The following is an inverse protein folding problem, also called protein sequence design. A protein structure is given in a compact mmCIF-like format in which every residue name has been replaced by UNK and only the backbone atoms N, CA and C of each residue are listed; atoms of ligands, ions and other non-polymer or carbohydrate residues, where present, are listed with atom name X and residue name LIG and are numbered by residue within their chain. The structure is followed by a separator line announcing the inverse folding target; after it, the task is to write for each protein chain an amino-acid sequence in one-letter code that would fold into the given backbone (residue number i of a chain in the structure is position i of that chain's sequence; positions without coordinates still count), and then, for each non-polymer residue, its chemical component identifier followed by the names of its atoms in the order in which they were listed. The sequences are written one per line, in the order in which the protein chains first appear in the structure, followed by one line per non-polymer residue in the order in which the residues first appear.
data_IF_051197721899
#
_entry.id   IF_051197721899
#
_cell.length_a   1.000
_cell.length_b   1.000
_cell.length_c   1.000
_cell.angle_alpha   90.00
_cell.angle_beta   90.00
_cell.angle_gamma   90.00
#
_symmetry.space_group_name_H-M   'P 1'
#
loop_
_entity.id
_entity.type
_entity.pdbx_description
1 polymer ?
#
# COMPACT_ATOMS: atom_id res chain seq x y z
N UNK A 1 12.07 22.93 -12.25
CA UNK A 1 10.99 22.81 -11.73
C UNK A 1 11.44 22.80 -10.07
N UNK A 2 10.52 23.52 -9.37
CA UNK A 2 11.00 23.78 -7.94
C UNK A 2 10.95 22.39 -7.23
N UNK A 3 11.68 21.61 -7.46
CA UNK A 3 11.63 20.32 -6.27
C UNK A 3 10.76 20.90 -4.90
N UNK A 4 10.54 19.50 -4.34
CA UNK A 4 10.42 19.83 -2.66
C UNK A 4 11.30 20.24 -2.10
N UNK A 5 11.88 21.07 -1.33
CA UNK A 5 12.71 21.35 -0.55
C UNK A 5 12.96 19.95 -0.02
N UNK A 6 14.24 19.85 -0.21
CA UNK A 6 14.66 18.35 0.31
C UNK A 6 16.01 18.54 1.50
N UNK A 7 16.22 18.74 2.59
CA UNK A 7 17.31 18.33 3.27
C UNK A 7 18.20 17.34 3.37
N UNK A 8 18.94 16.92 3.35
CA UNK A 8 19.57 15.51 2.94
C UNK A 8 21.02 15.93 3.77
N UNK A 9 21.27 14.51 4.15
CA UNK A 9 22.98 13.87 4.83
C UNK A 9 22.54 12.48 3.96
N UNK A 10 23.74 12.24 3.36
CA UNK A 10 24.73 10.88 2.94
C UNK A 10 26.10 10.51 3.60
N UNK A 11 26.17 9.87 4.18
CA UNK A 11 27.75 9.25 4.49
C UNK A 11 27.33 7.18 3.86
N UNK A 12 28.74 7.41 3.65
CA UNK A 12 29.33 5.88 3.61
C UNK A 12 30.62 5.35 4.00
N UNK A 13 30.70 3.97 4.76
CA UNK A 13 32.00 3.88 5.81
C UNK A 13 32.17 2.52 5.36
N UNK A 14 33.44 2.09 5.14
CA UNK A 14 34.24 0.81 4.57
C UNK A 14 33.66 -0.49 5.83
N UNK A 15 33.18 0.16 7.27
CA UNK A 15 33.12 -0.76 8.65
C UNK A 15 34.32 -1.15 8.91
N UNK A 16 34.65 -2.29 9.54
CA UNK A 16 35.77 -2.46 10.76
C UNK A 16 36.31 -3.64 10.38
N UNK A 17 35.75 -4.31 9.24
CA UNK A 17 35.89 -5.99 8.53
C UNK A 17 36.33 -6.32 7.36
N UNK A 18 35.92 -5.11 6.20
CA UNK A 18 35.81 -5.08 4.89
C UNK A 18 37.20 -4.44 4.92
N UNK A 19 37.87 -4.71 3.74
CA UNK A 19 39.14 -4.18 2.78
C UNK A 19 38.46 -2.67 1.81
N UNK A 20 37.82 -2.91 1.14
CA UNK A 20 36.84 -2.45 0.42
C UNK A 20 35.32 -1.98 0.48
N UNK A 21 34.83 -0.63 -0.08
CA UNK A 21 33.77 -0.77 0.07
C UNK A 21 32.83 -0.79 -1.12
N UNK A 22 32.08 -1.97 -1.07
CA UNK A 22 31.39 -2.48 -2.54
C UNK A 22 29.87 -1.90 -2.42
N UNK A 23 29.59 -0.49 -1.66
CA UNK A 23 27.89 0.16 -1.49
C UNK A 23 28.30 1.35 -2.04
N UNK A 24 26.81 1.59 -2.92
CA UNK A 24 27.37 2.87 -3.43
C UNK A 24 26.19 3.56 -3.19
N UNK A 25 25.94 5.03 -3.19
CA UNK A 25 24.79 6.03 -3.32
C UNK A 25 25.05 7.12 -4.24
N UNK A 26 23.72 7.86 -4.85
CA UNK A 26 23.26 8.36 -5.39
C UNK A 26 22.50 10.02 -5.01
N UNK A 27 22.36 10.98 -4.56
CA UNK A 27 21.82 11.96 -4.25
C UNK A 27 21.92 13.11 -5.48
N UNK A 28 21.07 12.98 -6.20
CA UNK A 28 20.45 14.40 -6.88
C UNK A 28 19.63 15.05 -6.34
N UNK A 29 19.81 16.25 -6.27
CA UNK A 29 18.88 17.17 -5.48
C UNK A 29 17.87 17.74 -6.38
N UNK A 30 18.34 18.33 -8.05
CA UNK A 30 17.64 18.66 -8.79
C UNK A 30 16.10 18.27 -9.46
N UNK A 31 16.46 16.64 -8.94
CA UNK A 31 15.71 15.24 -9.62
C UNK A 31 14.78 15.03 -8.09
N UNK A 32 15.36 15.44 -6.70
CA UNK A 32 14.71 15.01 -5.92
C UNK A 32 14.62 13.63 -5.55
N UNK A 33 15.87 12.61 -6.24
CA UNK A 33 16.17 11.22 -6.16
C UNK A 33 17.56 10.99 -5.29
N UNK A 34 16.96 9.74 -4.54
CA UNK A 34 18.03 9.19 -3.93
C UNK A 34 18.16 7.71 -3.87
N UNK A 35 19.74 7.21 -4.39
CA UNK A 35 19.74 5.92 -4.27
C UNK A 35 20.92 5.46 -3.56
N UNK A 36 20.60 4.15 -2.93
CA UNK A 36 21.10 3.39 -2.32
C UNK A 36 21.67 1.44 -2.93
N UNK A 37 22.63 1.19 -2.52
CA UNK A 37 22.99 0.05 -4.09
C UNK A 37 24.23 -0.79 -2.54
N UNK A 38 23.88 -1.82 -2.16
CA UNK A 38 24.85 -2.70 -1.80
C UNK A 38 25.33 -3.76 -2.97
N UNK A 39 26.96 -3.66 -3.09
CA UNK A 39 27.35 -4.73 -4.37
C UNK A 39 27.72 -5.62 -3.77
N UNK A 40 27.40 -6.03 -4.34
CA UNK A 40 27.94 -8.34 -4.17
C UNK A 40 28.82 -8.87 -5.12
N UNK A 41 29.58 -9.64 -4.76
CA UNK A 41 30.48 -10.19 -5.79
C UNK A 41 32.28 -10.21 -5.34
N UNK A 42 32.77 -11.71 -5.26
CA UNK A 42 33.91 -11.44 -5.28
C UNK A 42 34.92 -10.75 -5.87
N UNK A 43 36.03 -10.19 -4.84
CA UNK A 43 36.92 -8.83 -5.47
C UNK A 43 36.82 -7.47 -6.28
N UNK A 44 36.40 -6.69 -6.34
CA UNK A 44 36.29 -5.45 -6.94
C UNK A 44 35.00 -5.10 -7.71
N UNK A 45 34.17 -6.71 -7.78
CA UNK A 45 33.38 -6.96 -8.89
C UNK A 45 31.68 -5.99 -8.47
N UNK A 46 31.47 -6.61 -6.62
CA UNK A 46 30.68 -5.77 -6.39
C UNK A 46 30.53 -4.40 -6.69
N UNK A 47 31.51 -3.81 -6.10
CA UNK A 47 31.87 -1.84 -6.60
C UNK A 47 31.41 -1.41 -7.76
N UNK A 48 32.02 -2.95 -8.73
CA UNK A 48 31.48 -1.82 -10.24
C UNK A 48 29.86 -2.37 -10.19
N UNK A 49 29.44 -3.59 -9.97
CA UNK A 49 27.81 -3.72 -9.90
C UNK A 49 27.37 -2.31 -9.28
N UNK A 50 27.30 -2.30 -8.14
CA UNK A 50 26.37 -1.02 -7.53
C UNK A 50 26.95 0.19 -8.13
N UNK A 51 28.09 0.90 -8.17
CA UNK A 51 28.22 1.80 -9.45
C UNK A 51 27.54 2.03 -10.78
N UNK A 52 27.46 0.67 -11.25
CA UNK A 52 26.65 0.47 -12.53
C UNK A 52 25.17 0.80 -12.56
N UNK A 53 24.79 0.39 -11.45
CA UNK A 53 23.26 -0.05 -11.48
C UNK A 53 22.69 1.42 -10.61
N UNK A 54 23.55 2.17 -10.15
CA UNK A 54 22.92 3.23 -9.63
C UNK A 54 23.30 4.39 -10.72
N UNK A 55 24.34 4.33 -11.39
CA UNK A 55 24.31 5.51 -12.52
C UNK A 55 23.33 4.93 -13.84
N UNK A 56 23.16 3.99 -14.00
CA UNK A 56 21.94 3.46 -14.88
C UNK A 56 20.20 3.94 -14.35
N UNK A 57 20.58 3.39 -13.22
CA UNK A 57 19.09 4.49 -12.94
C UNK A 57 18.98 6.02 -12.88
N UNK A 58 20.12 6.35 -12.61
CA UNK A 58 19.97 7.69 -12.47
C UNK A 58 19.58 8.21 -13.56
N UNK A 59 20.15 7.81 -14.87
CA UNK A 59 20.55 8.07 -16.18
C UNK A 59 19.43 8.05 -16.71
N UNK A 60 18.45 7.11 -16.32
CA UNK A 60 17.14 6.98 -17.00
C UNK A 60 16.28 7.63 -16.33
N UNK A 61 15.90 8.25 -15.01
CA UNK A 61 15.03 9.19 -14.58
C UNK A 61 15.52 10.53 -14.68
N UNK A 62 16.61 11.04 -15.23
CA UNK A 62 17.31 11.94 -15.75
C UNK A 62 16.66 12.44 -16.94
N UNK A 63 15.99 11.08 -18.35
CA UNK A 63 15.89 10.99 -19.55
C UNK A 63 14.66 11.10 -19.63
N UNK A 64 13.45 10.92 -18.32
CA UNK A 64 12.16 11.00 -18.02
C UNK A 64 12.12 12.38 -17.69
N UNK A 65 12.76 12.90 -17.47
CA UNK A 65 12.34 14.52 -16.90
C UNK A 65 11.06 14.90 -17.26
N UNK A 66 10.67 15.11 -18.71
CA UNK A 66 9.53 15.76 -18.88
C UNK A 66 8.22 14.64 -18.79
N UNK A 67 8.22 13.90 -18.30
CA UNK A 67 7.19 12.91 -17.54
C UNK A 67 7.02 13.18 -16.01
N UNK A 68 8.29 13.73 -15.87
CA UNK A 68 8.10 14.08 -14.09
C UNK A 68 7.40 15.42 -14.28
N UNK A 69 8.05 16.55 -14.94
CA UNK A 69 7.38 17.59 -15.32
C UNK A 69 5.51 17.62 -15.25
N UNK A 70 5.07 16.82 -16.36
CA UNK A 70 3.38 16.29 -16.59
C UNK A 70 2.91 15.71 -15.67
N UNK A 71 3.87 15.12 -14.88
CA UNK A 71 3.26 14.55 -13.42
C UNK A 71 2.89 15.80 -12.69
N UNK A 72 3.46 16.66 -12.20
CA UNK A 72 3.74 17.27 -11.54
C UNK A 72 2.52 18.52 -11.99
N UNK A 73 2.95 18.46 -13.24
CA UNK A 73 1.69 19.73 -14.01
C UNK A 73 0.08 19.36 -14.10
N UNK A 74 -0.02 18.04 -13.36
CA UNK A 74 -1.37 17.21 -13.01
C UNK A 74 -2.14 17.50 -14.51
N UNK A 75 -1.51 17.32 -15.33
CA UNK A 75 -2.62 17.32 -17.00
C UNK A 75 -3.51 16.68 -16.25
N UNK A 76 -4.64 16.68 -17.22
CA UNK A 76 -6.06 16.27 -17.08
C UNK A 76 -5.94 15.84 -18.85
N UNK A 77 -7.24 14.42 -18.84
CA UNK A 77 -7.81 13.95 -19.95
C UNK A 77 -6.98 12.92 -20.55
N UNK A 78 -6.30 12.59 -21.42
CA UNK A 78 -5.59 11.82 -22.58
C UNK A 78 -4.45 11.96 -22.59
N UNK A 79 -3.81 12.92 -21.77
CA UNK A 79 -2.51 13.41 -21.55
C UNK A 79 -2.05 13.43 -20.09
N UNK A 80 -3.18 12.27 -19.40
CA UNK A 80 -2.71 12.39 -17.81
C UNK A 80 -1.63 10.98 -17.29
N UNK A 81 -0.83 11.78 -16.95
CA UNK A 81 0.64 10.78 -16.05
C UNK A 81 -0.33 10.83 -14.82
N UNK A 82 -0.55 8.90 -14.57
CA UNK A 82 -0.52 8.79 -13.46
C UNK A 82 0.36 8.32 -12.48
N UNK A 83 0.48 7.54 -11.33
CA UNK A 83 1.05 7.18 -10.60
C UNK A 83 1.62 5.94 -10.97
N UNK A 84 1.17 4.93 -11.62
CA UNK A 84 1.65 4.21 -12.13
C UNK A 84 2.47 4.10 -13.72
N UNK A 85 2.68 5.33 -14.31
CA UNK A 85 2.99 5.74 -15.31
C UNK A 85 5.35 6.30 -14.45
N UNK A 86 4.90 7.04 -13.27
CA UNK A 86 5.85 6.49 -12.55
C UNK A 86 6.50 5.91 -12.51
N UNK A 87 6.02 4.96 -11.75
CA UNK A 87 6.50 3.49 -10.93
C UNK A 87 6.84 2.03 -11.89
N UNK A 88 6.06 2.66 -12.98
CA UNK A 88 6.61 1.74 -14.39
C UNK A 88 7.89 2.48 -15.09
N UNK A 89 8.24 3.73 -14.85
CA UNK A 89 9.27 3.98 -15.57
C UNK A 89 10.67 3.70 -14.46
N UNK A 90 10.34 3.99 -13.16
CA UNK A 90 11.10 3.21 -12.22
C UNK A 90 11.78 1.52 -12.05
N UNK A 91 10.61 0.95 -13.07
CA UNK A 91 10.70 -0.26 -12.82
C UNK A 91 11.43 -0.89 -13.73
N UNK A 92 11.30 -0.13 -15.16
CA UNK A 92 11.78 0.02 -16.68
C UNK A 92 13.50 0.33 -16.13
N UNK A 93 13.67 1.70 -15.16
CA UNK A 93 15.61 1.65 -14.63
C UNK A 93 15.89 0.69 -13.98
N UNK A 94 15.47 -0.28 -13.21
CA UNK A 94 15.70 -0.72 -12.45
C UNK A 94 16.13 -2.17 -13.68
N UNK A 95 15.32 -2.18 -14.48
CA UNK A 95 15.28 -3.28 -15.27
C UNK A 95 16.49 -2.77 -16.55
N UNK A 96 16.69 -1.76 -16.89
CA UNK A 96 17.97 -1.40 -17.90
C UNK A 96 19.17 -1.47 -16.64
N UNK A 97 19.42 -1.39 -15.43
CA UNK A 97 20.22 -1.57 -14.77
C UNK A 97 20.62 -3.03 -14.85
N UNK A 98 19.85 -4.07 -14.01
CA UNK A 98 19.71 -5.20 -14.02
C UNK A 98 21.12 -6.07 -15.83
N UNK A 99 20.13 -5.38 -17.09
CA UNK A 99 20.60 -6.09 -18.12
C UNK A 99 22.15 -5.19 -18.41
N UNK A 100 22.36 -3.92 -18.28
CA UNK A 100 23.69 -3.44 -17.83
C UNK A 100 25.04 -4.23 -17.31
N UNK A 101 23.96 -4.28 -15.76
CA UNK A 101 25.53 -5.18 -14.81
C UNK A 101 25.53 -6.55 -15.48
N UNK A 102 24.09 -7.03 -15.97
CA UNK A 102 24.42 -8.52 -16.41
C UNK A 102 25.60 -8.73 -17.59
N UNK A 103 25.16 -8.08 -18.61
CA UNK A 103 26.12 -7.97 -19.90
C UNK A 103 27.75 -7.44 -19.50
N UNK A 104 27.81 -6.36 -18.70
CA UNK A 104 28.98 -6.39 -17.89
C UNK A 104 29.82 -7.63 -17.01
N UNK A 105 29.08 -8.36 -16.55
CA UNK A 105 29.46 -9.33 -16.00
C UNK A 105 29.61 -10.91 -16.30
N UNK A 106 28.86 -11.30 -17.69
CA UNK A 106 28.93 -11.74 -19.04
C UNK A 106 30.44 -11.29 -19.86
N UNK A 107 30.95 -10.59 -19.86
CA UNK A 107 31.81 -9.55 -20.72
C UNK A 107 33.08 -10.12 -20.25
N UNK A 108 33.39 -10.19 -18.38
CA UNK A 108 34.42 -10.22 -17.63
C UNK A 108 34.03 -11.38 -16.57
N UNK A 109 34.89 -12.69 -17.06
CA UNK A 109 35.30 -14.08 -16.35
C UNK A 109 35.52 -13.66 -14.89
N UNK A 110 36.23 -12.39 -14.29
CA UNK A 110 36.57 -11.89 -13.39
C UNK A 110 35.06 -11.55 -12.37
N UNK A 111 34.46 -10.59 -12.95
CA UNK A 111 32.90 -10.12 -12.55
C UNK A 111 31.89 -10.86 -12.75
N UNK A 112 32.32 -12.15 -13.39
CA UNK A 112 31.22 -13.01 -13.17
C UNK A 112 30.15 -13.58 -11.76
N UNK A 113 29.01 -13.46 -11.94
CA UNK A 113 28.02 -13.57 -10.56
C UNK A 113 28.20 -12.04 -10.08
N UNK A 114 28.37 -11.08 -10.20
CA UNK A 114 28.21 -9.58 -9.68
C UNK A 114 26.70 -9.56 -9.80
N UNK A 115 26.27 -8.49 -8.44
CA UNK A 115 25.52 -8.25 -8.60
C UNK A 115 24.84 -6.96 -7.19
N UNK A 116 24.44 -6.80 -7.21
CA UNK A 116 24.32 -5.56 -6.13
C UNK A 116 22.41 -5.49 -5.63
N UNK A 117 22.08 -4.82 -4.47
CA UNK A 117 21.00 -4.54 -3.83
C UNK A 117 20.96 -3.44 -4.51
N UNK A 118 19.17 -2.76 -4.61
CA UNK A 118 18.97 -1.20 -5.15
C UNK A 118 17.56 -0.75 -4.15
N UNK A 119 17.69 0.60 -3.34
CA UNK A 119 16.63 1.01 -3.00
C UNK A 119 16.60 2.46 -3.18
N UNK A 120 15.74 2.90 -4.21
CA UNK A 120 15.40 4.57 -4.87
C UNK A 120 14.30 4.85 -4.18
N UNK A 121 14.56 6.62 -3.71
CA UNK A 121 13.23 7.20 -3.49
C UNK A 121 13.21 8.48 -4.66
N UNK A 122 12.28 8.98 -5.39
CA UNK A 122 11.84 9.78 -5.77
C UNK A 122 10.56 11.00 -5.62
N UNK A 123 10.95 11.58 -4.87
CA UNK A 123 10.04 12.39 -4.44
C UNK A 123 9.49 13.69 -5.52
N UNK A 124 8.29 13.43 -5.63
CA UNK A 124 8.15 14.17 -6.73
C UNK A 124 6.44 14.88 -5.97
N UNK A 125 6.07 16.03 -5.83
CA UNK A 125 5.20 16.83 -5.05
C UNK A 125 5.01 16.49 -3.48
N UNK A 126 3.96 16.10 -3.45
CA UNK A 126 3.63 15.39 -2.29
C UNK A 126 3.16 13.99 -1.90
N UNK A 127 4.30 13.56 -2.98
CA UNK A 127 4.73 11.99 -2.90
C UNK A 127 6.04 11.48 -3.18
N UNK A 128 6.28 10.44 -2.41
CA UNK A 128 7.46 9.55 -2.62
C UNK A 128 7.10 8.03 -3.66
N UNK A 129 7.75 8.01 -4.61
CA UNK A 129 7.91 6.63 -5.46
C UNK A 129 9.04 6.42 -5.41
N UNK A 130 9.26 4.94 -4.61
CA UNK A 130 9.92 3.81 -4.20
C UNK A 130 10.33 2.76 -5.17
N UNK A 131 11.54 2.06 -5.18
CA UNK A 131 11.63 1.16 -6.01
C UNK A 131 12.48 0.39 -5.21
N UNK A 132 12.36 -0.96 -5.30
CA UNK A 132 13.58 -1.97 -4.57
C UNK A 132 13.86 -3.34 -4.79
N UNK A 133 14.76 -3.61 -4.72
CA UNK A 133 15.54 -5.01 -5.07
C UNK A 133 16.53 -5.80 -4.24
N UNK A 134 16.30 -6.81 -3.14
CA UNK A 134 17.29 -7.39 -2.12
C UNK A 134 16.96 -6.65 -0.75
N UNK A 135 17.80 -6.46 0.31
CA UNK A 135 17.26 -6.14 1.43
C UNK A 135 18.35 -4.69 2.21
N UNK A 136 18.44 -4.19 1.34
CA UNK A 136 18.87 -2.70 1.84
C UNK A 136 17.09 -2.35 2.23
N UNK A 137 16.74 -1.11 2.93
CA UNK A 137 15.54 -0.66 3.37
C UNK A 137 15.88 0.73 3.20
N UNK A 138 14.54 0.74 3.26
CA UNK A 138 13.84 2.26 3.31
C UNK A 138 12.89 2.53 4.50
N UNK A 139 12.99 3.26 5.33
CA UNK A 139 12.54 3.44 6.59
C UNK A 139 11.54 5.49 6.90
N UNK A 140 10.69 5.58 7.23
CA UNK A 140 9.49 6.45 7.01
C UNK A 140 9.67 6.73 8.76
N UNK A 141 10.29 8.07 9.13
CA UNK A 141 9.82 8.40 10.33
C UNK A 141 9.05 9.68 10.28
N UNK A 142 7.83 9.48 10.61
CA UNK A 142 6.66 10.67 10.78
C UNK A 142 6.07 10.14 12.13
N UNK A 143 5.47 11.74 12.73
CA UNK A 143 5.42 11.99 13.93
C UNK A 143 5.65 10.92 15.16
N UNK A 144 6.99 10.77 15.24
CA UNK A 144 7.91 9.81 16.29
C UNK A 144 7.91 8.50 16.10
N UNK A 145 6.78 8.07 14.86
CA UNK A 145 6.86 6.65 14.57
C UNK A 145 7.93 6.46 13.49
N UNK A 146 8.17 5.52 13.31
CA UNK A 146 9.61 5.01 12.48
C UNK A 146 9.12 3.33 12.25
N UNK A 147 8.78 3.33 10.54
CA UNK A 147 7.76 2.39 9.65
C UNK A 147 9.16 1.98 8.41
N UNK A 148 9.34 1.01 8.93
CA UNK A 148 9.81 -0.01 7.57
C UNK A 148 9.02 0.05 6.02
N UNK A 149 9.33 0.56 5.34
CA UNK A 149 8.60 0.75 4.02
C UNK A 149 8.75 -0.40 3.04
N UNK A 150 10.32 -0.59 3.04
CA UNK A 150 10.57 -2.03 1.84
C UNK A 150 10.57 -3.13 2.75
N UNK A 151 10.18 -4.58 1.86
CA UNK A 151 10.34 -5.64 2.43
C UNK A 151 11.89 -6.35 2.09
N UNK A 152 12.63 -7.40 3.00
CA UNK A 152 13.97 -7.76 2.66
C UNK A 152 13.36 -8.88 1.81
N UNK A 153 14.21 -9.08 0.32
CA UNK A 153 14.11 -10.04 -0.65
C UNK A 153 14.63 -11.16 -0.36
N UNK A 154 14.48 -11.86 1.18
CA UNK A 154 15.76 -12.78 1.92
C UNK A 154 14.99 -14.42 1.35
N UNK A 155 15.57 -15.36 1.61
CA UNK A 155 14.81 -16.34 1.52
C UNK A 155 14.18 -16.83 3.04
N UNK A 156 14.73 -15.94 4.43
CA UNK A 156 14.53 -16.25 5.75
C UNK A 156 12.94 -15.63 5.66
N UNK A 157 12.66 -14.24 4.93
CA UNK A 157 11.27 -13.65 4.64
C UNK A 157 10.18 -14.46 4.57
N UNK A 158 10.81 -14.68 3.03
CA UNK A 158 9.72 -15.72 2.00
C UNK A 158 9.45 -16.99 2.84
N UNK A 159 10.77 -17.35 3.77
CA UNK A 159 9.57 -18.84 4.62
C UNK A 159 8.77 -18.32 5.50
N UNK A 160 9.04 -17.15 6.40
CA UNK A 160 8.28 -16.35 7.25
C UNK A 160 7.13 -16.80 6.79
N UNK A 161 7.01 -16.01 5.63
CA UNK A 161 5.49 -15.27 4.95
C UNK A 161 5.03 -17.16 4.58
N UNK A 162 5.56 -18.02 4.00
CA UNK A 162 4.75 -18.90 4.06
C UNK A 162 4.64 -20.07 4.95
N UNK A 163 4.24 -19.84 6.27
CA UNK A 163 4.41 -20.07 7.14
C UNK A 163 4.39 -21.41 7.59
N UNK A 164 5.49 -22.01 7.41
CA UNK A 164 5.27 -23.67 7.35
C UNK A 164 6.25 -24.10 8.58
N UNK A 165 6.90 -23.52 8.77
CA UNK A 165 7.66 -23.43 9.99
C UNK A 165 7.69 -22.48 11.30
N UNK A 166 7.89 -22.61 12.81
CA UNK A 166 8.16 -21.93 13.50
C UNK A 166 9.23 -20.80 13.08
N UNK A 167 9.80 -19.69 13.55
CA UNK A 167 10.65 -18.55 13.84
C UNK A 167 12.01 -18.93 13.49
N UNK A 168 11.87 -19.71 14.97
CA UNK A 168 13.11 -19.83 15.37
C UNK A 168 13.90 -21.57 14.16
N UNK A 169 13.19 -22.12 13.72
CA UNK A 169 13.79 -23.48 12.80
C UNK A 169 13.52 -22.37 11.52
N UNK A 170 13.52 -21.52 10.73
CA UNK A 170 13.99 -20.85 9.82
C UNK A 170 14.60 -20.06 10.18
N UNK A 171 15.37 -19.62 11.15
CA UNK A 171 16.62 -18.64 11.67
C UNK A 171 17.78 -19.78 11.51
N UNK A 172 17.21 -21.09 12.05
CA UNK A 172 18.21 -22.58 11.27
C UNK A 172 18.43 -22.95 10.48
N UNK A 173 17.81 -23.28 9.62
CA UNK A 173 17.56 -23.33 7.93
C UNK A 173 17.75 -22.48 7.12
N UNK A 174 17.79 -20.75 7.45
CA UNK A 174 17.99 -19.92 5.91
C UNK A 174 18.82 -19.15 6.70
N UNK A 175 20.11 -18.60 6.13
CA UNK A 175 20.76 -17.15 6.22
C UNK A 175 19.72 -16.28 6.57
N UNK A 176 19.74 -15.17 7.76
CA UNK A 176 18.92 -13.70 7.15
C UNK A 176 19.09 -12.89 6.22
N UNK A 177 20.31 -13.09 5.60
CA UNK A 177 21.08 -12.05 4.92
C UNK A 177 21.32 -12.90 3.44
N UNK A 178 20.73 -13.92 3.03
CA UNK A 178 20.42 -14.94 2.04
C UNK A 178 19.28 -14.27 1.24
N UNK A 179 19.91 -13.45 0.20
CA UNK A 179 18.92 -12.81 -0.51
C UNK A 179 18.59 -13.27 -1.57
N UNK A 180 16.99 -13.30 -2.14
CA UNK A 180 16.58 -13.74 -3.25
C UNK A 180 16.22 -13.53 -4.57
N UNK A 181 16.26 -11.92 -4.74
CA UNK A 181 16.67 -11.40 -5.58
C UNK A 181 17.68 -9.68 -5.61
N UNK A 182 18.31 -9.92 -6.37
CA UNK A 182 19.61 -8.71 -6.58
C UNK A 182 19.52 -8.37 -8.41
N UNK A 183 20.19 -7.02 -8.37
CA UNK A 183 20.19 -6.25 -9.88
C UNK A 183 21.63 -6.76 -10.58
N UNK A 184 21.13 -7.54 -11.74
CA UNK A 184 22.65 -7.73 -12.42
C UNK A 184 22.97 -9.77 -12.16
N UNK A 185 22.26 -9.81 -11.29
CA UNK A 185 22.88 -11.20 -11.62
C UNK A 185 21.96 -12.22 -12.56
N UNK A 186 20.63 -11.60 -13.05
CA UNK A 186 19.86 -11.50 -14.50
C UNK A 186 19.91 -10.90 -15.05
N UNK A 187 19.63 -10.77 -16.51
CA UNK A 187 19.42 -9.42 -17.16
C UNK A 187 18.26 -9.15 -16.77
N UNK A 188 17.33 -9.45 -15.81
CA UNK A 188 16.22 -8.92 -15.64
C UNK A 188 15.78 -9.01 -14.26
N UNK A 189 15.03 -8.06 -13.28
CA UNK A 189 15.46 -8.15 -11.76
C UNK A 189 13.86 -7.80 -11.48
N UNK A 190 13.07 -8.75 -10.69
CA UNK A 190 11.57 -8.38 -10.18
C UNK A 190 11.64 -7.06 -8.92
N UNK A 191 11.60 -6.34 -9.25
CA UNK A 191 11.65 -5.03 -8.73
C UNK A 191 10.08 -4.84 -7.67
N UNK A 192 10.23 -4.47 -6.51
CA UNK A 192 9.14 -4.17 -5.69
C UNK A 192 9.01 -2.79 -5.98
N UNK A 193 7.76 -1.80 -5.70
CA UNK A 193 7.46 -0.64 -6.06
C UNK A 193 6.10 0.12 -4.86
N UNK A 194 6.21 0.79 -4.53
CA UNK A 194 5.52 1.66 -3.96
C UNK A 194 5.66 3.46 -3.77
N UNK A 195 4.21 3.91 -3.57
CA UNK A 195 4.20 5.33 -3.59
C UNK A 195 3.68 5.49 -1.78
N UNK A 196 3.76 6.99 -1.27
CA UNK A 196 3.67 7.40 0.00
C UNK A 196 3.65 8.43 -0.32
N UNK A 197 2.71 9.07 -0.02
CA UNK A 197 1.88 10.78 0.21
C UNK A 197 3.01 10.96 1.31
N UNK A 198 3.17 11.78 1.28
CA UNK A 198 4.75 12.24 2.60
C UNK A 198 3.58 13.63 2.66
N UNK A 199 4.44 14.09 4.04
CA UNK A 199 4.02 15.24 4.98
C UNK A 199 5.50 16.30 4.69
N UNK A 200 5.03 17.88 5.18
CA UNK A 200 6.12 18.16 5.38
C UNK A 200 6.96 17.74 6.95
N UNK A 201 8.04 17.29 7.11
CA UNK A 201 8.92 17.16 8.36
C UNK A 201 8.67 15.49 8.00
N UNK A 202 8.22 15.03 7.09
CA UNK A 202 8.14 13.53 7.03
C UNK A 202 10.20 13.09 6.81
N UNK A 203 10.93 12.56 7.14
CA UNK A 203 12.02 12.28 7.56
C UNK A 203 12.20 10.52 7.07
N UNK A 204 12.62 10.34 5.90
CA UNK A 204 13.15 9.35 5.41
C UNK A 204 14.71 9.11 5.38
N UNK A 205 15.10 7.51 5.86
CA UNK A 205 16.70 6.62 5.93
C UNK A 205 16.02 5.60 5.25
N UNK A 206 17.47 6.25 4.01
CA UNK A 206 17.88 4.39 3.25
C UNK A 206 18.81 4.17 3.74
N UNK A 207 19.43 2.63 3.69
CA UNK A 207 20.52 2.09 3.82
C UNK A 207 20.66 1.07 3.57
N UNK A 208 21.96 0.47 3.43
CA UNK A 208 22.22 -1.31 3.34
C UNK A 208 21.79 -1.81 4.47
N UNK A 209 21.92 -3.04 4.14
CA UNK A 209 22.05 -4.23 5.51
C UNK A 209 23.07 -4.47 6.93
N UNK A 210 24.40 -3.51 6.45
CA UNK A 210 25.66 -3.15 6.94
C UNK A 210 24.90 -2.12 8.27
N UNK A 211 23.93 -0.99 8.09
CA UNK A 211 23.56 -0.26 9.10
C UNK A 211 22.42 -1.31 9.21
N UNK A 212 21.14 -1.50 8.90
CA UNK A 212 19.89 -1.99 9.75
C UNK A 212 20.17 -2.95 10.14
N UNK A 213 20.77 -4.09 9.83
CA UNK A 213 21.51 -5.10 11.20
C UNK A 213 22.07 -5.17 11.75
N UNK A 214 21.98 -3.85 12.55
CA UNK A 214 22.90 -3.83 13.75
C UNK A 214 21.34 -3.10 14.51
N UNK A 215 20.11 -2.82 14.23
CA UNK A 215 19.32 -1.85 14.49
C UNK A 215 18.12 -2.89 14.26
N UNK A 216 17.94 -4.43 14.24
CA UNK A 216 16.98 -5.39 14.33
C UNK A 216 15.97 -5.45 15.49
N UNK A 217 16.88 -5.17 15.94
CA UNK A 217 16.43 -5.30 18.00
C UNK A 217 16.22 -4.28 18.69
N UNK A 218 16.56 -3.35 18.12
CA UNK A 218 16.50 -1.55 18.47
C UNK A 218 16.17 -0.71 17.61
N UNK A 219 14.84 -0.97 17.03
CA UNK A 219 14.23 -0.15 16.05
C UNK A 219 13.42 1.43 16.90
N UNK A 220 13.53 1.39 18.41
CA UNK A 220 13.14 2.32 18.96
C UNK A 220 14.61 3.03 18.91
N UNK A 221 15.83 2.89 19.22
CA UNK A 221 16.77 3.79 18.72
C UNK A 221 16.99 4.23 17.69
N UNK A 222 17.15 3.50 16.74
CA UNK A 222 17.08 3.67 15.42
C UNK A 222 15.82 5.17 15.42
N UNK A 223 14.92 4.88 15.47
CA UNK A 223 13.84 6.35 15.08
C UNK A 223 13.94 7.45 16.32
N UNK A 224 14.57 7.21 17.39
CA UNK A 224 15.52 8.27 18.25
C UNK A 224 16.77 8.88 17.78
N UNK A 225 17.11 8.01 17.50
CA UNK A 225 18.43 8.95 16.36
C UNK A 225 18.19 9.77 15.03
N UNK A 226 17.39 9.16 14.47
CA UNK A 226 15.98 9.79 13.72
C UNK A 226 15.57 11.02 13.55
N UNK A 227 15.38 11.36 14.96
CA UNK A 227 14.80 12.47 15.37
C UNK A 227 15.23 13.99 15.99
N UNK A 228 16.91 13.52 15.62
CA UNK A 228 17.70 14.50 16.10
C UNK A 228 17.70 15.21 14.47
N UNK A 229 16.94 16.91 14.94
CA UNK A 229 16.39 17.71 13.73
C UNK A 229 18.03 18.01 12.93
N UNK A 230 19.74 17.97 13.01
CA UNK A 230 20.92 17.61 12.20
C UNK A 230 20.73 16.49 11.47
N UNK A 231 20.40 16.20 10.25
CA UNK A 231 20.70 15.17 9.92
C UNK A 231 21.60 14.75 9.31
N UNK A 232 23.04 15.48 9.87
CA UNK A 232 24.45 15.13 9.88
C UNK A 232 24.66 14.72 10.93
N UNK A 233 24.46 15.05 12.10
CA UNK A 233 24.82 14.64 13.51
C UNK A 233 24.08 12.89 13.43
N UNK A 234 22.64 13.09 13.18
CA UNK A 234 21.51 11.25 13.34
C UNK A 234 22.91 10.31 12.06
N UNK A 235 22.98 10.83 11.77
CA UNK A 235 23.71 9.85 10.21
C UNK A 235 25.23 9.45 10.68
N UNK A 236 25.62 10.19 11.00
CA UNK A 236 27.38 10.02 12.24
C UNK A 236 27.08 9.33 13.13
N UNK A 237 26.15 9.24 13.79
CA UNK A 237 25.89 8.27 14.73
C UNK A 237 24.84 7.30 14.78
N UNK A 238 24.76 6.80 13.93
CA UNK A 238 24.05 5.67 13.38
C UNK A 238 25.47 4.62 12.65
N UNK A 239 26.01 5.64 11.93
CA UNK A 239 27.24 4.93 11.22
C UNK A 239 28.07 4.38 12.50
N UNK A 240 28.47 5.41 13.46
CA UNK A 240 29.51 5.07 14.58
C UNK A 240 28.78 3.94 15.60
N UNK A 241 27.71 3.69 15.71
CA UNK A 241 27.10 2.68 16.65
C UNK A 241 26.81 1.24 15.52
N UNK A 242 26.74 1.38 14.48
CA UNK A 242 27.16 0.62 13.56
C UNK A 242 28.65 -0.64 13.59
N UNK A 243 29.41 0.68 13.38
CA UNK A 243 30.81 0.34 13.76
C UNK A 243 31.31 0.16 15.16
N UNK A 244 30.57 0.01 16.16
CA UNK A 244 31.05 0.42 17.20
C UNK A 244 29.96 -0.99 18.29
N UNK A 245 29.09 -1.42 17.12
CA UNK A 245 28.71 -2.56 17.24
C UNK A 245 29.08 -3.92 16.38
N UNK A 246 30.47 -3.29 15.61
CA UNK A 246 30.96 -4.46 15.10
C UNK A 246 31.22 -3.92 13.94
N UNK A 247 31.09 -3.36 13.08
CA UNK A 247 30.93 -3.02 11.70
C UNK A 247 31.43 -4.12 10.41
N UNK A 248 30.90 -5.14 10.54
CA UNK A 248 30.92 -6.39 10.10
C UNK A 248 31.14 -5.91 8.20
N UNK A 249 30.30 -5.42 8.07
CA UNK A 249 29.91 -4.89 6.38
C UNK A 249 30.17 -3.96 6.09
N UNK A 250 30.24 -3.17 4.87
CA UNK A 250 30.30 -1.87 4.36
C UNK A 250 28.37 -1.16 4.99
N UNK A 251 28.64 0.12 5.22
CA UNK A 251 27.45 0.70 6.10
C UNK A 251 27.29 2.09 4.91
N UNK A 252 26.61 2.17 4.67
CA UNK A 252 25.88 3.14 3.57
C UNK A 252 24.45 3.77 4.46
N UNK A 253 24.23 4.92 4.03
CA UNK A 253 23.08 5.87 4.61
C UNK A 253 22.89 6.81 3.78
N UNK A 254 21.55 7.77 3.79
CA UNK A 254 20.97 8.71 3.03
C UNK A 254 19.84 8.84 4.24
N UNK A 255 19.78 10.19 5.07
CA UNK A 255 18.97 10.27 5.35
C UNK A 255 18.37 11.63 4.63
N UNK A 256 17.09 12.02 4.47
CA UNK A 256 16.30 13.14 3.71
C UNK A 256 14.98 13.42 4.35
N UNK A 257 14.60 14.59 4.46
CA UNK A 257 13.49 15.02 5.36
C UNK A 257 12.51 16.21 4.19
N UNK A 258 11.29 15.62 3.65
CA UNK A 258 10.43 16.09 3.25
C UNK A 258 10.05 17.98 3.18
N UNK A 259 10.54 18.69 2.71
CA UNK A 259 10.06 20.23 2.69
C UNK A 259 10.52 20.85 4.28
N UNK A 260 9.83 22.33 4.70
CA UNK A 260 10.31 22.53 6.00
C UNK A 260 9.01 22.09 7.04
N UNK A 261 9.24 22.02 7.98
CA UNK A 261 7.95 21.32 9.39
C UNK A 261 7.14 22.28 9.80
N UNK A 262 7.92 23.53 9.48
CA UNK A 262 7.26 24.72 9.98
C UNK A 262 5.95 24.70 8.83
N UNK A 263 6.26 24.54 7.49
CA UNK A 263 4.95 24.36 6.60
C UNK A 263 4.31 23.42 6.26
N UNK A 264 4.49 22.71 7.60
CA UNK A 264 3.18 21.81 7.42
C UNK A 264 1.81 21.67 7.33
N UNK A 265 1.15 21.33 6.06
CA UNK A 265 -0.36 20.82 6.07
C UNK A 265 -0.96 20.01 7.29
N UNK A 266 -1.55 21.02 8.38
CA UNK A 266 -2.17 19.82 9.13
C UNK A 266 -3.96 19.23 8.79
N UNK A 267 -4.17 20.10 7.45
CA UNK A 267 -5.98 19.75 7.12
C UNK A 267 -5.43 18.69 6.45
N UNK A 268 -4.15 18.20 5.57
CA UNK A 268 -3.65 17.35 4.86
C UNK A 268 -2.68 16.08 5.61
N UNK A 269 -2.18 16.32 6.98
CA UNK A 269 -2.13 15.42 7.95
C UNK A 269 -2.96 14.82 8.45
N UNK A 270 -3.98 15.21 9.13
CA UNK A 270 -5.47 14.64 9.74
C UNK A 270 -6.11 14.14 8.71
N UNK A 271 -6.18 14.37 7.38
CA UNK A 271 -6.51 13.51 6.30
C UNK A 271 -6.23 12.25 5.55
N UNK A 272 -4.72 12.33 5.30
CA UNK A 272 -4.40 10.60 5.76
C UNK A 272 -4.31 9.99 6.52
N UNK A 273 -4.33 10.31 8.08
CA UNK A 273 -4.36 9.69 9.64
C UNK A 273 -5.95 9.45 9.42
N UNK A 274 -7.06 10.03 8.74
CA UNK A 274 -8.48 9.49 8.94
C UNK A 274 -8.67 8.58 7.67
N UNK A 275 -7.81 8.62 6.53
CA UNK A 275 -7.89 7.76 5.39
C UNK A 275 -7.31 6.24 5.78
N UNK A 276 -6.18 6.11 6.40
CA UNK A 276 -5.79 5.03 7.25
C UNK A 276 -6.64 4.81 8.37
N UNK A 277 -7.61 5.60 9.37
CA UNK A 277 -7.91 4.65 10.15
C UNK A 277 -9.10 4.18 9.75
N UNK A 278 -9.89 4.95 8.62
CA UNK A 278 -10.84 4.46 7.72
C UNK A 278 -10.92 3.31 7.11
N UNK A 279 -9.77 3.06 6.80
CA UNK A 279 -9.73 1.68 6.39
C UNK A 279 -9.55 0.82 7.04
N UNK A 280 -8.47 0.84 7.88
CA UNK A 280 -8.37 -0.09 9.20
C UNK A 280 -9.30 -0.95 9.37
N UNK A 281 -11.10 -0.11 10.06
CA UNK A 281 -12.04 -0.21 10.73
C UNK A 281 -12.69 -0.57 9.66
N UNK A 282 -12.14 -1.05 8.35
CA UNK A 282 -13.45 -1.93 7.32
C UNK A 282 -13.04 -3.32 8.02
N UNK A 283 -13.73 -4.13 7.66
CA UNK A 283 -14.27 -5.13 7.84
C UNK A 283 -13.14 -5.94 6.65
N UNK A 284 -13.23 -5.67 5.55
CA UNK A 284 -12.46 -5.85 4.08
C UNK A 284 -10.86 -5.93 4.80
N UNK A 285 -10.56 -4.99 5.39
CA UNK A 285 -9.35 -4.21 5.37
C UNK A 285 -8.34 -4.80 6.96
N UNK A 286 -9.53 -5.16 7.70
CA UNK A 286 -9.29 -5.18 9.17
C UNK A 286 -7.97 -6.16 9.63
N UNK A 287 -7.91 -7.49 8.94
CA UNK A 287 -6.61 -8.50 8.86
C UNK A 287 -5.60 -7.96 8.32
N UNK A 288 -5.73 -6.95 7.85
CA UNK A 288 -4.51 -6.46 7.01
C UNK A 288 -3.11 -6.36 8.19
N UNK A 289 -2.18 -6.47 8.21
CA UNK A 289 -0.55 -5.46 8.70
C UNK A 289 -0.99 -4.16 8.10
N UNK A 290 -0.48 -3.40 9.00
CA UNK A 290 0.16 -1.76 8.87
C UNK A 290 0.40 -1.69 7.37
N UNK A 291 1.69 -3.17 6.94
CA UNK A 291 2.27 -2.38 5.87
C UNK A 291 1.83 -3.30 4.67
N UNK A 292 0.85 -4.68 4.87
CA UNK A 292 -0.19 -4.73 3.49
C UNK A 292 -1.56 -3.59 3.09
N UNK A 293 -1.97 -2.86 4.84
CA UNK A 293 -3.01 -1.75 4.87
C UNK A 293 -2.42 -0.50 3.69
N UNK A 294 -1.11 -0.01 3.41
CA UNK A 294 -0.30 0.96 3.13
C UNK A 294 -0.13 0.64 1.60
N UNK A 295 -0.21 -0.72 1.36
CA UNK A 295 -0.18 -0.85 0.03
C UNK A 295 -1.71 -0.86 -0.96
N UNK A 296 -2.96 -1.06 0.13
CA UNK A 296 -3.79 -0.97 -0.66
C UNK A 296 -4.38 0.87 0.03
N UNK A 297 -3.76 1.70 0.59
CA UNK A 297 -3.83 3.16 0.88
C UNK A 297 -3.36 3.71 -0.30
N UNK A 298 -2.02 3.37 -0.95
CA UNK A 298 -1.35 4.05 -2.17
C UNK A 298 -2.13 3.74 -3.72
N UNK A 299 -2.96 2.93 -3.93
CA UNK A 299 -3.38 2.75 -4.92
C UNK A 299 -4.97 3.40 -4.82
N UNK A 300 -5.40 4.02 -3.29
CA UNK A 300 -6.25 4.41 -3.22
C UNK A 300 -6.17 6.24 -3.39
N UNK A 301 -7.45 6.86 -4.25
CA UNK A 301 -7.64 8.31 -4.45
C UNK A 301 -8.39 8.48 -3.12
N UNK A 302 -8.68 10.06 -2.80
CA UNK A 302 -9.48 10.95 -2.22
C UNK A 302 -10.08 11.78 -3.48
N UNK A 303 -11.82 11.15 -3.91
CA UNK A 303 -12.52 12.56 -4.80
C UNK A 303 -13.20 13.17 -3.71
N UNK A 304 -13.41 14.50 -3.48
CA UNK A 304 -14.42 15.35 -3.23
C UNK A 304 -15.61 15.40 -4.21
N UNK A 305 -16.80 15.48 -3.39
CA UNK A 305 -18.01 15.66 -4.41
C UNK A 305 -18.50 17.26 -3.60
N UNK A 306 -19.93 17.29 -4.66
CA UNK A 306 -20.21 18.66 -3.84
C UNK A 306 -22.06 18.26 -3.26
N UNK A 307 -22.78 18.72 -2.79
CA UNK A 307 -23.97 18.18 -2.38
C UNK A 307 -24.99 17.99 -3.59
N UNK A 308 -25.64 16.97 -3.86
CA UNK A 308 -26.27 16.91 -5.12
C UNK A 308 -25.80 16.18 -6.05
N UNK A 309 -24.47 15.51 -6.21
CA UNK A 309 -23.32 15.91 -7.34
C UNK A 309 -23.53 13.91 -7.27
N UNK A 310 -24.04 13.44 -8.24
CA UNK A 310 -23.85 11.80 -8.75
C UNK A 310 -22.85 11.51 -8.63
N UNK A 311 -22.53 10.34 -7.36
CA UNK A 311 -21.27 9.57 -7.64
C UNK A 311 -21.29 8.55 -8.71
N UNK A 312 -22.42 8.07 -8.50
CA UNK A 312 -22.67 6.71 -10.03
C UNK A 312 -24.22 6.69 -10.02
N UNK A 313 -24.44 6.06 -11.24
CA UNK A 313 -26.21 6.01 -11.44
C UNK A 313 -26.21 4.60 -11.52
N UNK A 314 -27.25 3.84 -11.32
CA UNK A 314 -27.95 2.97 -11.38
C UNK A 314 -28.50 2.91 -12.69
N UNK A 315 -27.96 0.78 -12.89
CA UNK A 315 -27.87 0.77 -14.88
C UNK A 315 -26.89 0.70 -15.33
N UNK A 316 -25.18 1.82 -14.86
CA UNK A 316 -24.40 2.64 -15.74
C UNK A 316 -23.35 1.22 -15.30
N UNK A 317 -22.14 1.18 -15.57
CA UNK A 317 -21.30 -0.04 -15.34
C UNK A 317 -20.21 1.36 -14.67
N UNK A 318 -19.64 0.43 -13.64
CA UNK A 318 -18.53 1.11 -13.19
C UNK A 318 -17.41 -0.41 -12.45
N UNK A 319 -16.44 0.27 -12.19
CA UNK A 319 -15.37 -0.10 -12.08
C UNK A 319 -14.93 0.18 -10.47
N UNK A 320 -15.09 0.94 -9.65
CA UNK A 320 -14.70 1.63 -8.34
C UNK A 320 -15.61 1.51 -7.23
N UNK A 321 -15.18 0.87 -6.13
CA UNK A 321 -15.08 0.77 -4.76
C UNK A 321 -15.05 1.86 -4.53
N UNK A 322 -16.46 2.50 -4.08
CA UNK A 322 -15.84 4.00 -2.95
C UNK A 322 -16.36 3.77 -1.44
N UNK A 323 -15.42 4.23 -0.16
CA UNK A 323 -15.91 4.37 0.65
C UNK A 323 -15.99 5.65 1.56
N UNK A 324 -17.13 6.17 1.71
CA UNK A 324 -17.12 7.15 2.79
C UNK A 324 -16.03 7.53 3.58
N UNK A 325 -15.23 8.61 3.25
CA UNK A 325 -14.03 9.46 4.05
C UNK A 325 -14.75 10.32 5.18
N UNK A 326 -15.81 11.90 4.62
CA UNK A 326 -15.98 12.31 5.52
C UNK A 326 -17.60 12.83 4.74
N UNK A 327 -18.62 13.62 5.51
CA UNK A 327 -19.92 13.74 4.95
C UNK A 327 -21.02 12.44 4.91
N UNK A 328 -21.69 12.55 4.17
CA UNK A 328 -22.75 10.99 3.89
C UNK A 328 -23.24 11.10 2.32
N UNK A 329 -23.83 10.00 1.71
CA UNK A 329 -24.29 9.53 0.88
C UNK A 329 -25.72 9.40 0.71
N UNK A 330 -26.62 9.40 0.00
CA UNK A 330 -27.90 8.81 -0.16
C UNK A 330 -27.95 7.87 -1.42
N UNK A 331 -28.35 6.76 -1.26
CA UNK A 331 -28.17 5.74 -2.04
C UNK A 331 -29.80 5.60 -2.34
N UNK A 332 -30.08 5.33 -3.70
CA UNK A 332 -31.84 5.71 -4.51
C UNK A 332 -31.60 4.30 -5.40
N UNK A 333 -33.28 4.36 -5.41
CA UNK A 333 -33.34 2.96 -6.61
C UNK A 333 -34.68 3.40 -7.08
N UNK A 334 -34.50 4.26 -8.68
CA UNK A 334 -35.36 4.68 -9.37
C UNK A 334 -35.25 6.37 -8.62
N UNK A 335 -36.37 6.88 -7.97
CA UNK A 335 -36.84 8.00 -7.40
C UNK A 335 -36.94 7.70 -5.54
N UNK A 336 -36.92 6.83 -5.25
CA UNK A 336 -36.83 6.48 -3.64
C UNK A 336 -35.81 6.10 -2.84
N UNK A 337 -35.50 6.84 -1.95
CA UNK A 337 -34.40 6.73 -1.13
C UNK A 337 -34.21 5.47 0.11
N UNK A 338 -33.37 4.63 -0.42
CA UNK A 338 -33.26 3.37 0.26
C UNK A 338 -32.35 3.34 1.44
N UNK A 339 -31.17 4.05 1.63
CA UNK A 339 -30.52 4.57 2.36
C UNK A 339 -29.70 5.51 2.61
N UNK A 340 -29.16 5.75 3.42
CA UNK A 340 -28.23 6.96 3.71
C UNK A 340 -26.72 6.13 3.72
N UNK A 341 -25.86 6.33 3.88
CA UNK A 341 -24.59 5.94 4.08
C UNK A 341 -23.73 7.01 4.61
N UNK A 342 -23.05 6.84 5.93
CA UNK A 342 -21.70 7.62 6.48
C UNK A 342 -19.94 7.24 6.75
N UNK A 343 -19.65 8.03 7.44
CA UNK A 343 -18.00 7.82 7.42
C UNK A 343 -17.64 5.99 7.38
N UNK A 344 -17.13 5.06 7.15
CA UNK A 344 -16.26 3.77 7.01
C UNK A 344 -17.71 3.07 6.53
N UNK A 345 -18.45 3.51 6.00
CA UNK A 345 -19.77 2.76 4.94
C UNK A 345 -19.08 2.72 3.65
N UNK A 346 -19.28 1.47 3.17
CA UNK A 346 -18.90 1.48 1.53
C UNK A 346 -20.31 1.55 0.59
N UNK A 347 -19.87 1.77 -0.96
CA UNK A 347 -20.66 0.92 -1.92
C UNK A 347 -20.06 0.71 -3.35
N UNK A 348 -20.36 -0.14 -3.77
CA UNK A 348 -19.80 -0.18 -5.51
C UNK A 348 -19.39 -1.55 -5.33
N UNK A 349 -19.18 -2.41 -4.54
CA UNK A 349 -17.97 -3.64 -4.08
C UNK A 349 -18.24 -4.67 -5.10
N UNK A 350 -18.81 -4.94 -5.55
CA UNK A 350 -19.48 -5.99 -6.48
C UNK A 350 -18.91 -5.42 -8.07
N UNK A 351 -18.83 -4.02 -8.45
CA UNK A 351 -17.40 -3.80 -9.50
C UNK A 351 -16.30 -4.22 -9.17
N UNK A 352 -15.59 -4.35 -8.03
CA UNK A 352 -14.65 -4.87 -8.46
C UNK A 352 -14.50 -6.79 -8.41
N UNK A 353 -15.10 -7.51 -7.96
CA UNK A 353 -15.22 -8.49 -8.71
C UNK A 353 -15.99 -9.19 -10.05
N UNK A 354 -17.22 -8.71 -10.17
CA UNK A 354 -18.03 -8.71 -11.72
C UNK A 354 -18.23 -7.35 -12.21
N UNK A 355 -18.20 -7.24 -13.31
CA UNK A 355 -18.61 -5.67 -14.51
C UNK A 355 -19.85 -6.32 -14.62
N UNK A 356 -20.96 -5.90 -13.69
CA UNK A 356 -22.19 -5.98 -13.80
C UNK A 356 -22.61 -4.18 -13.48
N UNK A 357 -23.92 -3.81 -14.17
CA UNK A 357 -24.90 -2.46 -13.71
C UNK A 357 -24.47 -2.60 -12.19
N UNK A 358 -24.64 -0.92 -11.64
CA UNK A 358 -24.87 -0.40 -10.63
C UNK A 358 -26.28 -0.66 -10.06
N UNK A 359 -26.65 -1.15 -9.30
CA UNK A 359 -28.08 -1.39 -8.50
C UNK A 359 -28.59 -0.52 -8.28
N UNK A 360 -27.86 0.93 -7.83
CA UNK A 360 -28.66 1.99 -7.33
C UNK A 360 -28.01 3.36 -7.83
N UNK A 361 -28.67 4.07 -7.59
CA UNK A 361 -27.63 5.58 -7.44
C UNK A 361 -27.57 6.14 -6.37
N UNK A 362 -26.36 6.29 -6.31
CA UNK A 362 -25.50 7.06 -4.92
C UNK A 362 -24.93 8.61 -5.16
N UNK A 363 -25.76 9.61 -4.32
CA UNK A 363 -25.71 11.14 -4.65
C UNK A 363 -25.17 11.77 -2.99
N UNK A 364 -24.09 13.19 -3.36
CA UNK A 364 -23.48 12.97 -2.42
C UNK A 364 -24.56 13.53 -1.25
N UNK A 365 -24.68 14.06 0.10
CA UNK A 365 -25.73 14.87 0.72
C UNK A 365 -24.47 15.78 1.45
N UNK A 366 -24.73 16.97 0.67
CA UNK A 366 -24.05 18.08 1.42
C UNK A 366 -22.17 17.45 0.85
N UNK A 367 -21.08 18.27 1.32
CA UNK A 367 -20.32 18.02 0.67
C UNK A 367 -19.25 16.52 1.71
N UNK A 368 -19.22 15.86 0.39
CA UNK A 368 -18.75 14.24 0.59
C UNK A 368 -17.30 14.47 0.17
N UNK A 369 -16.39 13.31 0.89
CA UNK A 369 -14.94 12.87 0.63
C UNK A 369 -15.36 11.42 0.47
N UNK A 370 -14.82 10.48 -0.53
CA UNK A 370 -15.03 9.25 -0.84
C UNK A 370 -13.16 8.73 -1.30
N UNK A 371 -12.87 7.64 -0.37
CA UNK A 371 -11.78 6.98 -0.86
C UNK A 371 -12.37 6.10 -2.31
N UNK A 372 -11.07 6.33 -2.81
CA UNK A 372 -11.92 5.23 -4.48
C UNK A 372 -10.81 4.40 -4.95
N UNK A 373 -11.38 3.44 -4.64
CA UNK A 373 -10.21 1.57 -5.01
C UNK A 373 -10.85 1.51 -6.59
N UNK A 374 -9.90 1.31 -7.59
CA UNK A 374 -10.28 1.34 -8.82
C UNK A 374 -10.14 -0.18 -8.92
N UNK A 375 -11.34 -0.99 -10.03
CA UNK A 375 -10.65 -2.67 -9.99
C UNK A 375 -8.92 -3.06 -10.82
N UNK A 376 -9.12 -2.34 -11.71
CA UNK A 376 -7.41 -2.73 -11.74
C UNK A 376 -6.65 -2.46 -10.89
N UNK A 377 -6.06 -1.36 -10.40
CA UNK A 377 -5.40 -1.25 -9.18
C UNK A 377 -5.15 -2.09 -7.56
N UNK A 378 -6.81 -2.75 -7.84
CA UNK A 378 -6.98 -4.31 -7.16
C UNK A 378 -6.31 -5.17 -7.62
N UNK A 379 -6.54 -5.47 -8.50
CA UNK A 379 -6.08 -6.55 -9.05
C UNK A 379 -5.27 -7.00 -9.71
N UNK A 380 -4.08 -5.70 -9.71
CA UNK A 380 -2.38 -5.03 -9.69
C UNK A 380 -2.17 -5.91 -8.27
N UNK A 381 -2.78 -5.51 -7.08
CA UNK A 381 -1.85 -5.63 -5.87
C UNK A 381 -2.13 -7.52 -5.37
N UNK A 382 -3.61 -7.68 -5.87
CA UNK A 382 -4.12 -9.05 -5.62
C UNK A 382 -2.55 -9.99 -6.87
N UNK A 383 -2.25 -9.66 -7.95
CA UNK A 383 -1.32 -10.52 -8.83
C UNK A 383 0.29 -10.27 -7.91
N UNK A 384 0.35 -9.22 -7.73
CA UNK A 384 1.55 -9.17 -6.89
C UNK A 384 1.71 -9.37 -5.42
N UNK A 385 0.95 -9.26 -4.91
CA UNK A 385 1.02 -9.98 -3.49
C UNK A 385 -0.05 -10.53 -3.17
N UNK A 386 0.33 -11.86 -3.19
CA UNK A 386 -0.52 -13.26 -3.34
C UNK A 386 -1.05 -13.29 -1.65
N UNK A 387 -0.13 -13.76 -0.60
CA UNK A 387 -0.66 -13.32 0.50
C UNK A 387 -2.09 -12.51 1.22
N UNK A 388 -1.55 -11.23 0.43
CA UNK A 388 -2.87 -10.25 0.60
C UNK A 388 -3.92 -10.32 -0.64
N UNK A 389 -3.71 -10.97 -1.29
CA UNK A 389 -4.44 -11.45 -2.31
C UNK A 389 -5.46 -12.48 -1.76
N UNK A 390 -5.21 -13.54 -0.87
CA UNK A 390 -5.44 -14.85 -0.18
C UNK A 390 -6.75 -13.96 1.26
N UNK A 391 -5.94 -12.71 2.00
CA UNK A 391 -6.86 -12.40 2.94
C UNK A 391 -8.16 -11.50 2.42
N UNK A 392 -7.58 -11.09 1.69
CA UNK A 392 -8.75 -10.16 0.69
C UNK A 392 -10.13 -10.84 0.32
N UNK A 393 -9.64 -11.71 -0.45
CA UNK A 393 -10.44 -12.57 -1.23
C UNK A 393 -11.38 -13.29 -0.29
N UNK A 394 -10.60 -14.09 1.13
CA UNK A 394 -11.36 -14.60 2.18
C UNK A 394 -12.64 -13.62 2.68
N UNK A 395 -11.98 -12.36 3.26
CA UNK A 395 -13.06 -11.30 3.67
C UNK A 395 -13.87 -10.56 2.71
N UNK A 396 -13.60 -10.92 1.08
CA UNK A 396 -14.79 -10.55 0.27
C UNK A 396 -16.08 -11.39 0.29
N UNK A 397 -15.28 -13.14 0.35
CA UNK A 397 -16.18 -13.72 0.83
C UNK A 397 -17.30 -14.30 1.76
N UNK A 398 -16.72 -13.93 3.19
CA UNK A 398 -17.17 -13.50 4.36
C UNK A 398 -18.51 -12.36 4.52
N UNK A 399 -17.95 -10.75 3.54
CA UNK A 399 -18.89 -10.16 3.64
C UNK A 399 -20.11 -10.38 2.80
N UNK A 400 -19.81 -10.89 1.90
CA UNK A 400 -20.91 -11.61 0.37
C UNK A 400 -21.76 -12.15 0.96
N UNK A 401 -21.05 -13.32 1.95
CA UNK A 401 -22.38 -14.12 2.25
C UNK A 401 -22.74 -13.66 3.80
N UNK A 402 -22.49 -12.84 4.32
CA UNK A 402 -23.15 -12.01 5.15
C UNK A 402 -24.26 -11.34 5.05
N UNK A 403 -23.73 -10.58 3.43
CA UNK A 403 -25.15 -9.85 2.56
C UNK A 403 -26.69 -10.75 2.34
N UNK A 404 -25.64 -12.31 1.52
CA UNK A 404 -26.72 -12.87 1.34
C UNK A 404 -27.67 -13.47 2.39
N UNK A 405 -26.97 -13.50 3.17
CA UNK A 405 -28.08 -14.42 4.61
C UNK A 405 -28.79 -13.44 5.31
N UNK A 406 -28.27 -11.92 5.58
CA UNK A 406 -29.18 -10.92 6.11
C UNK A 406 -30.32 -10.23 4.51
N UNK A 407 -30.09 -10.59 3.12
CA UNK A 407 -31.22 -10.27 2.18
C UNK A 407 -32.02 -11.53 2.28
N UNK A 408 -31.51 -13.05 2.71
CA UNK A 408 -32.90 -14.16 2.63
C UNK A 408 -33.52 -13.89 3.50
N UNK A 409 -32.93 -13.39 4.64
CA UNK A 409 -33.51 -12.72 6.19
C UNK A 409 -34.63 -11.78 5.48
N UNK A 410 -34.60 -10.64 5.16
CA UNK A 410 -35.15 -9.87 4.73
C UNK A 410 -36.17 -10.42 3.95
N UNK A 411 -35.84 -10.98 3.28
CA UNK A 411 -36.92 -11.53 1.98
C UNK A 411 -37.99 -12.93 2.48
N UNK A 412 -37.59 -13.57 3.88
CA UNK A 412 -38.22 -14.56 4.87
C UNK A 412 -39.59 -13.86 5.18
N UNK A 413 -38.69 -12.31 6.18
CA UNK A 413 -39.67 -12.11 6.90
C UNK A 413 -40.92 -10.73 5.95
N UNK A 414 -40.43 -10.82 4.95
CA UNK A 414 -41.22 -9.63 3.95
C UNK A 414 -42.54 -10.52 3.28
N UNK A 415 -42.28 -12.12 3.27
CA UNK A 415 -43.03 -13.36 2.23
C UNK A 415 -43.82 -13.53 3.65
N UNK A 416 -43.63 -13.38 4.74
CA UNK A 416 -44.67 -13.90 6.14
C UNK A 416 -45.08 -12.84 6.50
N UNK A 417 -45.00 -11.68 6.13
CA UNK A 417 -45.72 -10.81 6.29
C UNK A 417 -46.89 -10.47 4.93
N UNK A 418 -46.18 -10.68 4.05
CA UNK A 418 -47.34 -10.74 2.96
C UNK A 418 -48.46 -12.13 3.32
N UNK A 419 -47.89 -12.99 3.73
CA UNK A 419 -48.77 -13.99 3.77
C UNK A 419 -49.75 -14.20 5.22
N UNK A 420 -49.22 -12.83 6.18
CA UNK A 420 -50.24 -12.52 7.55
C UNK A 420 -51.31 -11.78 6.93
N UNK A 421 -51.08 -10.75 5.74
CA UNK A 421 -51.67 -9.68 4.70
C UNK A 421 -52.95 -10.62 4.38
N UNK A 422 -52.43 -11.44 3.52
CA UNK A 422 -53.50 -12.27 2.37
C UNK A 422 -54.68 -12.89 3.55
N UNK A 423 -54.11 -13.56 4.44
CA UNK A 423 -54.91 -14.46 5.45
C UNK A 423 -55.74 -13.02 6.05
N UNK A 424 -55.32 -12.17 6.41
CA UNK A 424 -56.07 -11.26 6.88
C UNK A 424 -57.61 -10.61 6.23
N UNK A 425 -56.89 -10.47 4.68
CA UNK A 425 -57.51 -9.88 3.81
C UNK A 425 -58.65 -10.72 3.54
N UNK A 426 -58.62 -12.34 3.55
CA UNK A 426 -59.83 -13.32 3.11
C UNK A 426 -60.62 -13.71 4.14
N UNK A 427 -60.25 -13.41 5.92
CA UNK A 427 -61.29 -13.27 6.72
C UNK A 427 -62.01 -12.05 6.58
N UNK A 428 -61.35 -10.85 6.41
CA UNK A 428 -62.75 -9.85 6.03
C UNK A 428 -63.37 -9.48 5.14
N UNK A 429 -62.86 -10.51 4.30
CA UNK A 429 -63.78 -10.70 2.83
C UNK A 429 -65.48 -11.92 3.14
N UNK A 430 -64.86 -12.51 3.80
CA UNK A 430 -66.17 -13.63 4.51
C UNK A 430 -66.90 -12.64 5.27
N UNK A 431 -66.70 -11.64 5.88
CA UNK A 431 -67.58 -11.22 7.12
C UNK A 431 -68.50 -10.17 6.41
N UNK A 432 -69.00 -10.14 5.33
CA UNK A 432 -69.81 -9.47 4.42
C UNK A 432 -70.76 -10.37 3.59
N UNK A 433 -71.01 -11.36 3.96
CA UNK A 433 -72.29 -12.17 3.79
C UNK A 433 -72.92 -12.90 4.42
N UNK A 434 -72.62 -13.38 5.65
CA UNK A 434 -73.49 -14.07 6.53
C UNK A 434 -73.68 -13.98 8.19
N UNK A 435 -75.34 -13.14 8.14
CA UNK A 435 -75.60 -13.12 9.05
C UNK A 435 -76.09 -14.34 10.47
N UNK A 436 -74.61 -15.00 10.65
CA UNK A 436 -74.86 -16.65 10.94
C UNK A 436 -73.78 -16.22 12.50
N UNK A 437 -73.67 -16.27 13.51
CA UNK A 437 -72.68 -16.51 14.76
C UNK A 437 -72.16 -17.52 14.78
N UNK A 438 -71.14 -17.89 14.27
CA UNK A 438 -69.84 -18.94 14.60
C UNK A 438 -68.67 -18.58 15.07
N UNK A 439 -68.92 -19.03 16.40
CA UNK A 439 -67.27 -18.73 17.90
C UNK A 439 -66.04 -19.52 17.32
N UNK A 440 -65.46 -18.87 16.51
CA UNK A 440 -64.26 -19.89 16.01
C UNK A 440 -63.04 -19.86 17.39
N UNK A 441 -62.98 -20.97 18.21
CA UNK A 441 -61.83 -21.23 19.36
C UNK A 441 -60.66 -21.54 18.87
N UNK A 442 -59.50 -20.09 18.54
CA UNK A 442 -58.48 -21.32 17.90
C UNK A 442 -57.71 -22.07 18.73
N UNK A 443 -57.04 -22.87 18.34
CA UNK A 443 -55.68 -23.42 18.85
C UNK A 443 -54.93 -23.15 19.70
N UNK A 444 -54.70 -23.26 20.59
CA UNK A 444 -53.34 -22.57 22.14
C UNK A 444 -51.97 -22.97 20.67
N UNK A 445 -50.88 -21.91 20.52
CA UNK A 445 -49.99 -21.68 19.88
C UNK A 445 -48.66 -23.30 20.29
N UNK A 446 -48.30 -23.72 19.10
CA UNK A 446 -47.20 -24.92 19.74
C UNK A 446 -45.96 -24.05 20.84
N UNK A 447 -46.06 -25.05 21.91
CA UNK A 447 -44.45 -24.58 22.17
C UNK A 447 -43.31 -24.83 21.74
N UNK A 448 -42.46 -24.25 21.42
CA UNK A 448 -41.02 -24.28 21.12
C UNK A 448 -40.45 -25.15 22.12
N UNK A 449 -40.00 -26.41 22.02
CA UNK A 449 -39.05 -27.09 22.06
C UNK A 449 -38.01 -26.90 22.67
N UNK A 450 -37.56 -26.76 23.64
CA UNK A 450 -36.30 -26.30 24.17
C UNK A 450 -35.48 -27.30 24.31
N UNK A 451 -34.39 -28.11 23.12
CA UNK A 451 -33.75 -29.31 23.74
C UNK A 451 -32.55 -28.82 24.26
N UNK A 452 -32.07 -29.50 25.10
CA UNK A 452 -30.97 -29.31 25.91
C UNK A 452 -29.88 -29.28 25.57
#
# INVERSE_FOLDING_TARGET
MRGSEVQFSALTDVGRKRDHNEDNFLVDKSLSLFIVCDGMGGHAAGEVASALAVHVVHEQVKRESELLADYLAGKSGAEKVSKRDILNMLEFAVNRASARVHAEAMNDPAKRGMGTTLVAALVLGNQTFIVYVGDSRIYLLRDGVLEQLTEDHTVYNELVKRKKLPRERIEELAPKNAITRAVGVYDHAEADTLVVDVLAGDRFLLCTDGLSGYFEDDLEGLGRTLMDPDAEAAIRELIDTANRRGGKDNITAIIFTVGDVAARDEARAKMLQLKRETLARMPLFRPLTDRELLRVLQVTDVLPYRDGEVVIREGDRGEELYIVLSGQAQVLRGEAKVATLSPGEHFGEMALIRNQPRSATVKAEGKIELIVLRRTDFFEILRKEHQLAVKLLWQFTGVLAERLAHTTQQLGDARDQLAAEDITAEVFEEDEEDENRVTLVLPPKPHAVRDK
#
